data_IF_837896485412
#
_entry.id   IF_837896485412
#
_cell.length_a   1.000
_cell.length_b   1.000
_cell.length_c   1.000
_cell.angle_alpha   90.00
_cell.angle_beta   90.00
_cell.angle_gamma   90.00
#
_symmetry.space_group_name_H-M   'P 1'
#
loop_
_entity.id
_entity.type
_entity.pdbx_description
1 polymer ?
#
# COMPACT_ATOMS: atom_id res chain seq x y z
N UNK A 1 -20.61 -4.82 14.77
CA UNK A 1 -21.63 -3.57 14.81
C UNK A 1 -21.90 -3.47 13.16
N UNK A 2 -20.58 -2.87 12.71
CA UNK A 2 -20.26 -2.39 11.30
C UNK A 2 -21.22 -3.87 10.26
N UNK A 3 -20.82 -4.83 10.68
CA UNK A 3 -21.56 -5.98 9.54
C UNK A 3 -22.82 -5.69 9.76
N UNK A 4 -23.72 -5.11 10.78
CA UNK A 4 -25.15 -5.60 11.02
C UNK A 4 -25.82 -4.01 9.84
N UNK A 5 -24.84 -3.42 9.81
CA UNK A 5 -24.87 -1.82 8.63
C UNK A 5 -25.24 -1.43 7.64
N UNK A 6 -25.20 -3.05 7.16
CA UNK A 6 -25.55 -2.73 5.73
C UNK A 6 -26.68 -1.96 4.78
N UNK A 7 -27.60 -1.39 5.66
CA UNK A 7 -28.99 -0.41 5.08
C UNK A 7 -28.17 1.20 5.10
N UNK A 8 -26.54 0.85 5.60
CA UNK A 8 -25.83 2.41 5.38
C UNK A 8 -25.15 2.70 4.31
N UNK A 9 -24.84 3.62 3.27
CA UNK A 9 -23.95 3.44 2.38
C UNK A 9 -22.47 3.29 2.63
N UNK A 10 -22.28 3.37 4.01
CA UNK A 10 -21.09 3.04 4.83
C UNK A 10 -21.00 2.01 5.25
N UNK A 11 -22.46 1.56 5.76
CA UNK A 11 -22.05 0.43 7.12
C UNK A 11 -20.67 -0.25 7.59
N UNK A 12 -19.84 -0.06 7.08
CA UNK A 12 -18.84 -1.09 7.46
C UNK A 12 -18.68 -2.59 6.52
N UNK A 13 -17.91 -3.82 7.00
CA UNK A 13 -17.73 -4.63 6.23
C UNK A 13 -18.69 -5.62 6.52
N UNK A 14 -19.23 -6.63 6.14
CA UNK A 14 -20.06 -7.74 6.49
C UNK A 14 -19.72 -9.65 6.50
N UNK A 15 -19.33 -9.96 6.81
CA UNK A 15 -19.00 -11.54 6.84
C UNK A 15 -20.13 -11.98 5.77
N UNK A 16 -19.75 -12.54 4.78
CA UNK A 16 -21.05 -13.22 3.97
C UNK A 16 -20.64 -14.67 3.79
N UNK A 17 -21.09 -15.12 4.59
CA UNK A 17 -21.40 -16.65 4.20
C UNK A 17 -21.63 -17.25 2.60
N UNK A 18 -21.53 -18.21 2.22
CA UNK A 18 -21.99 -18.62 0.85
C UNK A 18 -22.17 -17.60 -0.18
N UNK A 19 -21.07 -16.65 -0.74
CA UNK A 19 -20.53 -15.37 -1.49
C UNK A 19 -20.44 -16.27 -2.69
N UNK A 20 -20.73 -16.12 -3.81
CA UNK A 20 -20.66 -16.83 -4.78
C UNK A 20 -19.39 -17.31 -5.49
N UNK A 21 -18.69 -18.22 -5.53
CA UNK A 21 -17.11 -18.61 -6.32
C UNK A 21 -17.18 -17.80 -7.78
N UNK A 22 -16.51 -17.15 -8.31
CA UNK A 22 -16.47 -16.70 -9.66
C UNK A 22 -16.66 -17.45 -10.56
N UNK A 23 -17.46 -17.28 -11.67
CA UNK A 23 -17.14 -18.46 -12.94
C UNK A 23 -16.06 -17.60 -13.54
N UNK A 24 -15.01 -19.37 -14.49
CA UNK A 24 -13.76 -19.14 -14.96
C UNK A 24 -14.80 -18.97 -16.27
N UNK A 25 -14.51 -17.98 -17.24
CA UNK A 25 -14.32 -18.04 -18.14
C UNK A 25 -13.01 -18.23 -19.11
N UNK A 26 -13.49 -18.46 -20.66
CA UNK A 26 -12.22 -19.07 -21.46
C UNK A 26 -10.51 -18.74 -21.52
N UNK A 27 -10.66 -17.41 -20.91
CA UNK A 27 -9.69 -16.58 -21.01
C UNK A 27 -9.19 -16.13 -19.39
N UNK A 28 -10.10 -16.70 -18.41
CA UNK A 28 -9.85 -15.86 -16.69
C UNK A 28 -9.23 -17.14 -16.16
N UNK A 29 -8.47 -16.59 -14.75
CA UNK A 29 -7.99 -17.35 -13.81
C UNK A 29 -8.83 -17.25 -12.64
N UNK A 30 -8.71 -18.02 -11.54
CA UNK A 30 -9.02 -18.24 -10.56
C UNK A 30 -8.33 -18.57 -9.99
N UNK A 31 -8.09 -17.68 -8.76
CA UNK A 31 -6.97 -17.70 -7.40
C UNK A 31 -7.93 -18.11 -5.81
N UNK A 32 -7.34 -18.95 -5.50
CA UNK A 32 -7.77 -19.72 -3.93
C UNK A 32 -6.70 -18.56 -2.97
N UNK A 33 -6.97 -17.69 -2.76
CA UNK A 33 -6.57 -16.64 -1.60
C UNK A 33 -6.02 -17.66 -0.50
N UNK A 34 -4.89 -17.34 -0.26
CA UNK A 34 -3.94 -18.23 1.04
C UNK A 34 -3.53 -17.30 2.10
N UNK A 35 -3.24 -15.77 1.68
CA UNK A 35 -3.01 -14.75 2.69
C UNK A 35 -3.48 -13.06 1.98
N UNK A 36 -4.08 -12.53 2.78
CA UNK A 36 -4.43 -11.13 2.37
C UNK A 36 -3.53 -10.61 3.71
N UNK A 37 -3.65 -8.86 3.22
CA UNK A 37 -3.37 -8.07 4.14
C UNK A 37 -4.29 -6.80 4.29
N UNK A 38 -4.74 -6.06 5.67
CA UNK A 38 -5.13 -5.35 5.52
C UNK A 38 -4.28 -3.80 5.48
N UNK A 39 -5.11 -3.17 4.46
CA UNK A 39 -4.34 -1.54 4.06
C UNK A 39 -4.84 -0.47 4.63
N UNK A 40 -4.31 0.76 4.81
CA UNK A 40 -4.47 1.80 4.97
C UNK A 40 -5.94 2.17 4.08
N UNK A 41 -6.17 1.71 3.22
CA UNK A 41 -7.30 1.88 2.26
C UNK A 41 -8.81 1.25 2.90
N UNK A 42 -8.46 -0.12 3.29
CA UNK A 42 -9.26 -0.93 3.89
C UNK A 42 -10.17 0.10 5.02
N UNK A 43 -9.35 0.37 5.73
CA UNK A 43 -9.61 1.00 7.23
C UNK A 43 -10.71 2.07 7.08
N UNK A 44 -10.97 2.88 5.71
CA UNK A 44 -11.66 4.32 4.98
C UNK A 44 -12.75 3.49 4.66
N UNK A 45 -12.36 2.70 4.12
CA UNK A 45 -14.24 2.30 3.78
C UNK A 45 -14.80 1.57 4.97
N UNK A 46 -14.20 0.87 6.04
CA UNK A 46 -14.44 0.24 7.35
C UNK A 46 -14.94 1.66 8.64
N UNK A 47 -14.54 2.68 8.62
CA UNK A 47 -14.55 3.53 9.23
C UNK A 47 -15.15 4.81 8.67
N UNK A 48 -17.02 4.83 9.01
CA UNK A 48 -17.45 5.75 8.39
C UNK A 48 -17.03 7.31 8.76
N UNK A 49 -16.40 7.95 9.77
CA UNK A 49 -15.99 8.90 10.01
C UNK A 49 -14.69 9.42 9.71
N UNK A 50 -14.15 8.86 8.60
CA UNK A 50 -12.59 9.51 8.15
C UNK A 50 -12.48 10.33 7.20
N UNK A 51 -13.98 11.27 7.20
CA UNK A 51 -13.93 12.26 5.93
C UNK A 51 -13.86 11.82 4.72
N UNK A 52 -13.66 10.33 4.57
CA UNK A 52 -13.65 9.80 2.77
C UNK A 52 -15.35 9.32 2.78
N UNK A 53 -16.12 10.31 2.13
CA UNK A 53 -17.41 10.89 1.20
C UNK A 53 -17.16 9.87 0.17
N UNK A 54 -18.00 8.66 -0.04
CA UNK A 54 -18.00 8.16 -1.18
C UNK A 54 -19.66 8.08 -1.29
N UNK A 55 -20.28 9.46 -1.40
CA UNK A 55 -21.72 9.47 -1.25
C UNK A 55 -22.26 8.73 -3.09
N UNK A 56 -21.44 8.28 -4.04
CA UNK A 56 -21.57 8.12 -4.96
C UNK A 56 -21.71 6.33 -5.34
N UNK A 57 -21.66 5.75 -3.91
CA UNK A 57 -21.67 4.21 -4.11
C UNK A 57 -23.45 4.35 -3.72
N UNK A 58 -23.61 3.21 -5.26
CA UNK A 58 -25.28 2.68 -5.26
C UNK A 58 -25.49 0.95 -4.75
N UNK A 59 -26.61 1.10 -4.08
CA UNK A 59 -26.68 0.07 -3.35
C UNK A 59 -26.01 -1.71 -3.42
N UNK A 60 -26.17 -1.80 -5.06
CA UNK A 60 -25.64 -2.87 -5.81
C UNK A 60 -24.15 -2.59 -6.07
N UNK A 61 -23.76 -1.49 -5.56
CA UNK A 61 -22.16 -1.44 -5.52
C UNK A 61 -21.66 -1.75 -4.55
N UNK A 62 -22.47 -2.10 -3.07
CA UNK A 62 -21.92 -2.23 -1.64
C UNK A 62 -21.64 -4.07 -1.97
N UNK A 63 -21.35 -4.76 -2.85
CA UNK A 63 -21.27 -5.80 -2.82
C UNK A 63 -20.26 -6.62 -3.17
N UNK A 64 -19.25 -5.94 -3.27
CA UNK A 64 -17.76 -6.14 -3.48
C UNK A 64 -16.81 -6.33 -2.33
N UNK A 65 -16.26 -7.70 -2.69
CA UNK A 65 -15.49 -8.13 -1.77
C UNK A 65 -14.50 -6.77 -1.46
N UNK A 66 -13.97 -6.92 -0.87
CA UNK A 66 -12.27 -6.02 0.00
C UNK A 66 -10.98 -6.61 -0.13
N UNK A 67 -9.92 -6.01 0.45
CA UNK A 67 -8.46 -6.66 0.43
C UNK A 67 -8.25 -6.99 -0.79
N UNK A 68 -7.34 -5.78 -1.00
CA UNK A 68 -6.21 -5.70 -2.61
C UNK A 68 -4.83 -6.01 -2.59
N UNK A 69 -4.57 -6.59 -1.22
CA UNK A 69 -3.50 -6.88 -0.74
C UNK A 69 -3.63 -8.29 -0.40
N UNK A 70 -2.74 -9.44 -1.71
CA UNK A 70 -3.37 -10.66 -1.49
C UNK A 70 -2.36 -11.52 -2.56
N UNK A 71 -2.01 -12.56 -1.88
CA UNK A 71 -1.52 -13.27 -2.57
C UNK A 71 -2.03 -15.02 -2.40
N UNK A 72 -2.06 -15.93 -3.46
CA UNK A 72 -2.69 -17.57 -3.79
C UNK A 72 -2.24 -18.05 -4.37
N UNK A 73 -2.98 -19.05 -4.59
CA UNK A 73 -2.73 -20.07 -5.98
C UNK A 73 -3.47 -20.63 -6.67
N UNK A 74 -3.21 -20.65 -8.11
CA UNK A 74 -4.38 -20.81 -9.47
C UNK A 74 -5.01 -22.03 -8.91
N UNK A 75 -6.00 -21.99 -8.82
CA UNK A 75 -6.69 -23.59 -8.40
C UNK A 75 -7.89 -23.43 -10.13
N UNK A 76 -7.94 -22.66 -11.11
CA UNK A 76 -8.58 -23.16 -12.37
C UNK A 76 -7.87 -21.76 -13.26
N UNK A 77 -8.16 -22.43 -15.05
CA UNK A 77 -7.32 -21.79 -15.77
C UNK A 77 -8.73 -21.83 -16.90
N UNK A 78 -9.00 -20.91 -17.53
CA UNK A 78 -9.59 -21.20 -19.06
C UNK A 78 -8.82 -21.68 -19.98
N UNK A 79 -9.82 -22.36 -20.95
CA UNK A 79 -9.28 -22.70 -22.15
C UNK A 79 -7.78 -22.41 -22.86
N UNK A 80 -8.28 -20.94 -22.81
CA UNK A 80 -7.08 -20.35 -23.43
C UNK A 80 -5.74 -19.65 -23.06
N UNK A 81 -5.98 -20.00 -21.52
CA UNK A 81 -4.99 -19.11 -20.57
C UNK A 81 -3.21 -20.23 -21.08
N UNK A 82 -2.62 -20.17 -21.53
CA UNK A 82 -1.06 -20.48 -22.05
C UNK A 82 0.14 -20.33 -21.15
N UNK A 83 0.18 -19.60 -20.49
CA UNK A 83 1.13 -18.74 -19.67
C UNK A 83 0.97 -19.09 -17.96
N UNK A 84 -0.19 -19.27 -17.72
CA UNK A 84 -0.17 -20.24 -16.32
C UNK A 84 -0.98 -21.23 -16.31
N UNK A 85 -0.79 -22.04 -15.03
CA UNK A 85 -0.99 -23.43 -14.72
C UNK A 85 -1.78 -23.38 -13.37
N UNK A 86 -2.73 -24.47 -12.95
CA UNK A 86 -3.29 -24.92 -11.82
C UNK A 86 -1.74 -25.15 -11.05
N UNK A 87 -2.29 -25.11 -9.70
CA UNK A 87 -0.77 -25.14 -8.54
C UNK A 87 0.44 -23.68 -8.27
N UNK A 88 0.02 -23.25 -9.36
CA UNK A 88 1.11 -22.19 -9.19
C UNK A 88 0.61 -20.88 -7.84
N UNK A 89 1.87 -20.12 -7.43
CA UNK A 89 1.67 -19.72 -6.58
C UNK A 89 2.17 -18.19 -6.77
N UNK A 90 1.13 -17.20 -6.82
CA UNK A 90 0.98 -15.95 -7.63
C UNK A 90 0.51 -14.94 -6.54
N UNK A 91 0.73 -13.41 -6.71
CA UNK A 91 0.21 -12.64 -5.87
C UNK A 91 -0.06 -10.91 -6.68
N UNK A 92 -1.01 -10.80 -6.93
CA UNK A 92 -1.94 -9.76 -7.68
C UNK A 92 -1.30 -8.43 -7.34
N UNK A 93 -1.18 -7.37 -8.57
CA UNK A 93 -0.96 -6.30 -8.60
C UNK A 93 -2.08 -5.17 -8.23
N UNK A 94 -3.54 -6.49 -7.88
CA UNK A 94 -4.86 -5.91 -7.99
C UNK A 94 -5.52 -5.22 -9.22
N UNK A 95 -4.51 -5.16 -10.61
CA UNK A 95 -5.70 -4.56 -11.36
C UNK A 95 -6.61 -5.75 -11.86
N UNK A 96 -7.40 -5.18 -12.51
CA UNK A 96 -9.06 -6.07 -12.89
C UNK A 96 -9.27 -5.93 -14.21
N UNK A 97 -9.35 -4.23 -14.38
CA UNK A 97 -9.28 -4.08 -15.79
C UNK A 97 -8.57 -2.22 -16.01
N UNK A 98 -8.07 -1.84 -17.08
CA UNK A 98 -7.76 -0.89 -17.93
C UNK A 98 -7.43 -0.34 -19.10
N UNK A 99 -8.30 0.23 -19.26
CA UNK A 99 -8.64 0.80 -21.16
C UNK A 99 -7.25 0.79 -21.99
N UNK A 100 -6.19 0.19 -21.99
CA UNK A 100 -5.24 -0.10 -22.33
C UNK A 100 -4.53 1.17 -23.86
N UNK A 101 -5.33 2.04 -23.85
CA UNK A 101 -5.08 3.68 -24.98
C UNK A 101 -5.40 4.68 -24.31
N UNK A 102 -4.79 4.81 -22.55
CA UNK A 102 -5.18 6.09 -22.18
C UNK A 102 -3.53 6.50 -22.36
N UNK A 103 -3.18 7.77 -22.38
CA UNK A 103 -1.69 7.91 -22.00
C UNK A 103 -1.09 7.13 -20.91
N UNK A 104 -1.40 7.03 -19.36
CA UNK A 104 -1.33 6.47 -18.46
C UNK A 104 -1.18 5.03 -18.88
N UNK A 105 -1.87 4.24 -19.69
CA UNK A 105 -1.62 2.69 -20.12
C UNK A 105 -0.35 2.36 -21.16
N UNK A 106 -0.34 3.58 -22.14
CA UNK A 106 0.70 3.76 -23.23
C UNK A 106 1.87 3.82 -22.29
N UNK A 107 2.15 4.38 -21.09
CA UNK A 107 3.43 4.51 -20.27
C UNK A 107 3.78 3.37 -19.38
N UNK A 108 2.95 1.96 -18.94
CA UNK A 108 2.57 1.25 -18.24
C UNK A 108 1.97 1.11 -16.93
N UNK A 109 1.62 2.87 -16.70
CA UNK A 109 1.60 3.07 -15.33
C UNK A 109 -0.38 2.46 -15.22
N UNK A 110 -0.25 1.41 -15.26
CA UNK A 110 -1.77 1.16 -15.17
C UNK A 110 -2.78 1.12 -14.22
N UNK A 111 -2.07 1.58 -13.35
CA UNK A 111 -3.22 2.07 -11.80
C UNK A 111 -3.22 3.29 -11.85
N UNK A 112 -2.98 3.89 -12.72
CA UNK A 112 -3.21 5.89 -13.53
C UNK A 112 -4.34 5.58 -14.40
N UNK A 113 -4.75 4.44 -14.75
CA UNK A 113 -5.70 4.66 -15.86
C UNK A 113 -7.10 5.04 -15.30
N UNK A 114 -7.80 6.27 -15.69
CA UNK A 114 -8.75 7.04 -15.18
C UNK A 114 -9.86 5.68 -15.28
N UNK A 115 -10.11 4.64 -16.11
CA UNK A 115 -11.35 4.02 -16.51
C UNK A 115 -10.64 2.65 -15.99
N UNK A 116 -9.58 2.21 -14.62
CA UNK A 116 -8.91 1.12 -14.13
C UNK A 116 -10.14 0.89 -12.98
N UNK A 117 -9.97 -0.85 -12.89
CA UNK A 117 -10.72 -1.77 -11.88
C UNK A 117 -9.98 -2.27 -11.04
N UNK A 118 -10.06 -2.48 -9.67
CA UNK A 118 -8.84 -3.36 -8.98
C UNK A 118 -9.55 -4.05 -8.50
N UNK A 119 -9.04 -5.23 -7.92
CA UNK A 119 -9.67 -6.47 -7.45
C UNK A 119 -9.38 -5.99 -5.88
N UNK A 120 -10.73 -6.01 -4.98
CA UNK A 120 -10.58 -6.34 -3.62
C UNK A 120 -10.53 -4.35 -3.14
N UNK A 121 -10.51 -3.07 -3.90
CA UNK A 121 -10.75 -2.41 -3.87
C UNK A 121 -12.08 -1.83 -4.92
N UNK A 122 -12.13 -1.66 -5.66
CA UNK A 122 -13.15 -0.96 -6.52
C UNK A 122 -14.62 -1.76 -6.76
N UNK A 123 -15.65 -1.87 -7.03
CA UNK A 123 -16.74 -2.46 -7.11
C UNK A 123 -16.43 -2.99 -8.36
N UNK A 124 -16.91 -4.88 -7.80
CA UNK A 124 -17.07 -5.47 -9.10
C UNK A 124 -17.38 -6.87 -8.29
N UNK A 125 -17.74 -7.68 -9.27
CA UNK A 125 -17.95 -9.27 -8.96
C UNK A 125 -16.93 -9.98 -9.13
N UNK A 126 -15.79 -10.28 -9.19
CA UNK A 126 -14.46 -10.73 -9.56
C UNK A 126 -13.70 -11.48 -8.01
N UNK A 127 -14.69 -10.44 -6.75
CA UNK A 127 -13.88 -11.06 -5.58
C UNK A 127 -12.59 -9.87 -5.26
N UNK A 128 -11.98 -10.14 -4.10
CA UNK A 128 -10.72 -9.71 -3.15
C UNK A 128 -10.10 -10.51 -2.47
N UNK A 129 -9.04 -9.99 -1.84
CA UNK A 129 -8.58 -10.76 -0.75
C UNK A 129 -9.16 -11.45 0.40
N UNK A 130 -10.15 -10.84 0.47
CA UNK A 130 -11.23 -11.11 1.91
C UNK A 130 -12.20 -11.88 1.95
N UNK A 131 -11.73 -12.66 0.62
CA UNK A 131 -12.70 -14.26 0.56
C UNK A 131 -11.87 -15.51 -0.40
N UNK A 132 -12.30 -16.72 -0.42
CA UNK A 132 -11.66 -17.36 -0.48
C UNK A 132 -10.83 -17.77 -1.93
N UNK A 133 -11.95 -17.13 -2.73
CA UNK A 133 -11.94 -17.28 -4.07
C UNK A 133 -12.02 -15.80 -4.82
N UNK A 134 -10.73 -15.29 -5.54
CA UNK A 134 -10.84 -14.11 -6.41
C UNK A 134 -10.58 -15.00 -8.21
N UNK A 135 -11.27 -14.06 -8.84
CA UNK A 135 -11.34 -13.87 -10.21
C UNK A 135 -10.26 -13.22 -11.02
N UNK A 136 -9.42 -13.41 -11.86
CA UNK A 136 -8.39 -12.67 -12.38
C UNK A 136 -8.80 -12.39 -13.68
N UNK A 137 -9.65 -11.23 -14.18
CA UNK A 137 -10.36 -11.56 -15.53
C UNK A 137 -9.09 -11.42 -16.42
N UNK A 138 -9.68 -12.25 -17.75
CA UNK A 138 -8.78 -12.41 -18.87
C UNK A 138 -8.63 -11.54 -19.63
N UNK A 139 -9.43 -10.22 -20.17
CA UNK A 139 -9.15 -8.93 -20.60
C UNK A 139 -7.89 -8.16 -20.04
N UNK A 140 -7.85 -8.34 -18.63
CA UNK A 140 -6.50 -7.61 -17.62
C UNK A 140 -5.26 -8.20 -18.29
N UNK A 141 -5.28 -9.53 -18.15
CA UNK A 141 -4.34 -10.76 -19.03
C UNK A 141 -3.48 -10.26 -20.40
N UNK A 142 -4.42 -10.02 -21.56
CA UNK A 142 -4.47 -9.65 -22.82
C UNK A 142 -3.96 -8.00 -22.80
N UNK A 143 -3.68 -7.41 -21.99
CA UNK A 143 -3.15 -5.71 -21.47
C UNK A 143 -2.04 -5.62 -21.44
N UNK A 144 -2.41 -6.08 -19.53
CA UNK A 144 -1.42 -6.11 -18.41
C UNK A 144 -0.90 -7.60 -18.04
N UNK A 145 -0.11 -7.79 -18.43
CA UNK A 145 0.39 -9.30 -18.54
C UNK A 145 0.95 -9.66 -17.42
N UNK A 146 1.41 -8.57 -16.54
CA UNK A 146 1.93 -8.58 -15.05
C UNK A 146 0.53 -8.25 -14.07
N UNK A 147 -0.73 -8.14 -14.16
CA UNK A 147 -2.18 -8.43 -13.12
C UNK A 147 -1.12 -9.52 -12.12
N UNK A 148 -0.86 -10.39 -12.54
CA UNK A 148 -0.59 -11.30 -11.47
C UNK A 148 1.28 -11.73 -12.04
N UNK A 149 1.82 -11.78 -10.39
CA UNK A 149 3.48 -12.65 -10.61
C UNK A 149 3.31 -13.77 -9.65
N UNK A 150 4.52 -14.50 -10.35
CA UNK A 150 4.81 -15.99 -10.23
C UNK A 150 5.56 -15.32 -8.66
N UNK A 151 5.24 -16.31 -7.33
CA UNK A 151 6.24 -15.96 -6.08
C UNK A 151 7.40 -17.15 -6.15
N UNK A 152 8.27 -16.62 -6.37
CA UNK A 152 9.16 -17.24 -6.09
C UNK A 152 9.51 -18.43 -5.29
N UNK A 153 10.10 -19.22 -5.21
CA UNK A 153 10.49 -20.12 -3.73
C UNK A 153 10.93 -19.95 -3.01
N UNK A 154 11.22 -20.04 -1.20
CA UNK A 154 11.54 -19.16 -0.12
C UNK A 154 10.74 -18.00 -0.06
N UNK A 155 10.08 -17.25 -0.68
CA UNK A 155 8.83 -16.39 -0.35
C UNK A 155 7.16 -16.87 0.02
N UNK A 156 6.95 -16.51 1.50
CA UNK A 156 5.70 -17.16 1.86
C UNK A 156 4.46 -16.66 1.40
N UNK A 157 3.24 -16.61 1.47
CA UNK A 157 2.24 -16.10 1.01
C UNK A 157 1.70 -14.95 1.60
N UNK A 158 2.07 -15.05 3.64
CA UNK A 158 2.37 -13.62 3.87
C UNK A 158 3.01 -12.40 3.54
N UNK A 159 4.17 -13.24 3.33
CA UNK A 159 5.00 -11.91 2.71
C UNK A 159 4.54 -11.20 1.43
N UNK A 160 4.19 -12.10 0.08
CA UNK A 160 4.11 -11.77 -0.97
C UNK A 160 2.71 -11.40 -1.17
N UNK A 161 2.26 -11.38 -0.02
CA UNK A 161 0.62 -10.33 -0.12
C UNK A 161 1.16 -8.77 0.44
N UNK A 162 1.88 -8.75 0.94
CA UNK A 162 2.75 -7.47 0.73
C UNK A 162 3.72 -6.71 -0.21
N UNK A 163 3.70 -7.22 -1.16
CA UNK A 163 4.73 -6.60 -2.22
C UNK A 163 3.92 -5.35 -2.34
N UNK A 164 2.60 -5.04 -2.42
CA UNK A 164 1.75 -3.84 -2.78
C UNK A 164 2.26 -2.72 -2.13
N UNK A 165 2.74 -2.30 -0.49
CA UNK A 165 3.15 -1.39 -0.09
C UNK A 165 4.66 -1.50 -0.24
N UNK A 166 4.76 -2.69 -0.70
CA UNK A 166 6.61 -2.61 -0.70
C UNK A 166 7.08 -1.72 -2.11
N UNK A 167 6.40 -1.94 -3.54
CA UNK A 167 6.18 -1.70 -4.76
C UNK A 167 6.10 0.03 -4.34
N UNK A 168 5.19 0.67 -4.14
CA UNK A 168 4.71 1.68 -3.61
C UNK A 168 6.10 2.50 -3.05
N UNK A 169 6.37 1.71 -1.93
CA UNK A 169 7.52 2.46 -1.23
C UNK A 169 8.62 2.72 -2.38
N UNK A 170 8.98 1.36 -2.88
CA UNK A 170 10.17 1.20 -3.76
C UNK A 170 10.10 2.37 -5.05
N UNK A 171 8.90 2.84 -5.63
CA UNK A 171 8.82 3.91 -6.98
C UNK A 171 8.91 5.10 -6.13
N UNK A 172 8.35 4.93 -5.10
CA UNK A 172 8.53 6.56 -4.52
C UNK A 172 9.74 6.66 -3.90
N UNK A 173 10.40 6.26 -3.51
CA UNK A 173 11.67 6.27 -3.08
C UNK A 173 12.83 6.23 -4.39
N UNK A 174 12.85 4.89 -5.23
CA UNK A 174 13.69 4.69 -6.23
C UNK A 174 13.57 4.90 -7.29
N UNK A 175 12.28 5.35 -7.75
CA UNK A 175 12.05 5.63 -9.25
C UNK A 175 12.10 7.31 -9.03
N UNK A 176 10.99 7.80 -8.17
CA UNK A 176 10.03 9.19 -8.42
C UNK A 176 11.36 10.22 -7.66
N UNK A 177 12.06 9.89 -6.58
CA UNK A 177 13.26 10.58 -5.80
C UNK A 177 14.51 10.59 -6.64
N UNK A 178 15.22 11.93 -6.55
CA UNK A 178 16.54 11.62 -7.03
C UNK A 178 17.37 11.74 -6.03
N UNK A 179 17.11 10.80 -4.92
CA UNK A 179 18.16 10.03 -3.98
C UNK A 179 19.17 9.49 -4.09
N UNK A 180 20.67 10.14 -3.87
CA UNK A 180 21.92 9.56 -4.55
C UNK A 180 22.33 8.81 -3.04
N UNK A 181 23.35 8.11 -2.87
CA UNK A 181 24.21 7.51 -1.57
C UNK A 181 24.75 8.88 -0.89
N UNK A 182 24.51 8.77 0.41
CA UNK A 182 25.24 10.03 1.05
C UNK A 182 24.53 10.80 1.69
N UNK A 183 23.24 11.10 1.18
CA UNK A 183 21.98 11.75 1.01
C UNK A 183 21.10 11.75 2.77
N UNK A 184 20.57 12.21 2.98
CA UNK A 184 19.92 12.27 4.73
C UNK A 184 18.19 12.18 4.14
N UNK A 185 17.13 11.11 4.54
CA UNK A 185 16.06 11.29 3.97
C UNK A 185 15.48 11.06 5.09
N UNK A 186 14.36 12.50 5.48
CA UNK A 186 13.05 12.32 6.49
C UNK A 186 12.04 11.64 5.94
N UNK A 187 11.23 10.84 6.16
CA UNK A 187 9.90 10.02 6.50
C UNK A 187 8.99 9.81 7.31
N UNK A 188 7.31 10.83 6.81
CA UNK A 188 6.98 11.12 8.05
C UNK A 188 5.79 10.19 7.68
N UNK A 189 5.52 9.23 8.75
CA UNK A 189 4.16 8.38 8.74
C UNK A 189 4.81 6.75 8.75
N UNK A 190 4.32 6.62 10.29
CA UNK A 190 5.14 5.38 10.71
C UNK A 190 4.28 4.28 10.60
N UNK A 191 3.15 4.33 9.26
CA UNK A 191 2.49 2.75 8.94
C UNK A 191 3.71 1.96 7.95
N UNK A 192 2.86 1.06 7.10
CA UNK A 192 3.48 0.55 6.11
C UNK A 192 4.41 0.80 5.56
N UNK A 193 4.17 2.35 4.33
CA UNK A 193 4.25 2.90 3.41
C UNK A 193 5.78 3.49 3.77
N UNK A 194 5.61 3.75 5.11
CA UNK A 194 6.94 4.97 5.68
C UNK A 194 8.14 4.01 6.40
N UNK A 195 7.54 2.41 6.54
CA UNK A 195 8.15 1.50 7.45
C UNK A 195 9.16 0.84 5.65
N UNK A 196 8.61 0.49 4.51
CA UNK A 196 9.13 0.32 3.26
C UNK A 196 10.16 1.78 2.66
N UNK A 197 9.62 2.50 3.14
CA UNK A 197 10.69 3.78 2.69
C UNK A 197 11.75 4.04 3.32
N UNK A 198 11.65 3.29 4.75
CA UNK A 198 12.94 3.41 4.93
C UNK A 198 13.94 2.38 4.58
N UNK A 199 13.22 1.06 4.56
CA UNK A 199 14.02 0.04 3.74
C UNK A 199 14.47 0.87 2.49
N UNK A 200 14.18 1.07 2.04
CA UNK A 200 13.93 1.71 0.50
C UNK A 200 15.70 2.54 0.54
N UNK A 201 15.19 3.45 0.97
CA UNK A 201 15.77 4.82 1.68
C UNK A 201 17.61 3.65 2.07
N UNK A 202 17.26 2.82 2.87
CA UNK A 202 18.68 2.15 3.30
C UNK A 202 19.60 1.74 2.34
N UNK A 203 18.53 0.98 1.46
CA UNK A 203 19.31 0.25 0.12
C UNK A 203 19.86 1.04 -0.71
N UNK A 204 19.49 3.03 -1.37
CA UNK A 204 19.96 3.41 -1.48
C UNK A 204 20.86 4.10 -1.19
N UNK A 205 21.02 4.07 -0.05
CA UNK A 205 22.29 4.39 0.68
C UNK A 205 22.07 6.17 1.50
N UNK A 206 21.33 5.71 2.10
CA UNK A 206 20.65 7.44 2.57
C UNK A 206 21.62 7.30 4.16
N UNK A 207 22.39 8.33 4.53
CA UNK A 207 23.06 8.27 5.46
C UNK A 207 22.23 8.14 6.86
N UNK A 208 21.48 9.64 7.22
CA UNK A 208 20.80 9.75 8.10
C UNK A 208 19.47 9.31 7.77
N UNK A 209 18.35 8.52 8.53
CA UNK A 209 17.12 8.30 8.12
C UNK A 209 16.27 8.69 9.37
N UNK A 210 15.44 9.44 8.90
CA UNK A 210 15.19 9.78 10.25
C UNK A 210 13.41 9.79 9.80
N UNK A 211 12.66 8.18 11.11
CA UNK A 211 11.08 8.48 11.04
C UNK A 211 10.79 9.10 11.88
N UNK A 212 9.44 10.08 11.16
CA UNK A 212 8.65 11.04 12.04
C UNK A 212 7.78 10.26 12.40
N UNK A 213 6.96 9.81 13.41
CA UNK A 213 5.82 9.34 14.12
C UNK A 213 5.17 10.34 15.78
N UNK A 214 3.79 9.88 16.10
CA UNK A 214 3.37 10.71 16.69
C UNK A 214 3.26 9.50 18.53
N UNK A 215 2.93 9.87 19.35
CA UNK A 215 2.96 8.90 20.85
C UNK A 215 2.79 7.90 20.18
N UNK A 216 1.26 7.68 20.18
CA UNK A 216 1.27 6.20 19.67
C UNK A 216 1.75 5.08 19.12
N UNK A 217 2.74 5.75 18.07
CA UNK A 217 3.50 5.33 17.02
C UNK A 217 5.12 4.32 18.39
N UNK A 218 5.23 5.17 19.20
CA UNK A 218 6.82 5.11 20.02
C UNK A 218 6.23 3.59 20.71
N UNK A 219 5.41 2.99 21.04
CA UNK A 219 5.40 1.48 22.00
C UNK A 219 5.59 0.60 20.93
N UNK A 220 5.61 0.56 19.15
CA UNK A 220 5.55 -0.51 18.55
C UNK A 220 6.39 -0.22 17.51
N UNK A 221 5.98 1.10 16.85
CA UNK A 221 6.64 1.34 15.02
C UNK A 221 7.93 1.87 15.53
N UNK A 222 7.93 2.74 16.40
CA UNK A 222 9.51 3.28 16.42
C UNK A 222 10.71 1.99 16.36
N UNK A 223 10.39 1.43 17.52
CA UNK A 223 11.02 -0.18 17.28
C UNK A 223 11.72 -0.70 16.30
N UNK A 224 10.28 -0.95 15.49
CA UNK A 224 10.41 -1.49 14.07
C UNK A 224 11.33 -0.87 13.17
N UNK A 225 10.88 0.58 13.17
CA UNK A 225 11.37 1.45 12.16
C UNK A 225 13.12 1.06 12.28
N UNK A 226 13.76 1.20 13.39
CA UNK A 226 15.28 1.34 13.93
C UNK A 226 15.32 0.24 12.95
N UNK A 227 14.86 -0.98 13.94
CA UNK A 227 15.19 -2.31 12.73
C UNK A 227 15.12 -2.60 11.43
N UNK A 228 14.52 -1.35 10.69
CA UNK A 228 14.17 -1.86 9.53
C UNK A 228 15.49 -0.62 8.98
N UNK A 229 16.10 -0.13 9.83
CA UNK A 229 17.50 0.97 9.18
C UNK A 229 16.67 2.19 9.49
N UNK A 230 16.15 2.90 10.37
CA UNK A 230 15.83 4.21 10.56
C UNK A 230 17.14 4.23 12.05
N UNK A 231 18.18 5.12 11.23
CA UNK A 231 18.83 5.98 12.36
C UNK A 231 18.39 7.28 13.50
N UNK A 232 17.10 7.34 13.66
CA UNK A 232 16.20 8.41 14.31
C UNK A 232 14.96 8.61 13.80
N UNK A 233 14.33 8.21 15.26
CA UNK A 233 13.19 8.63 15.61
C UNK A 233 12.45 9.90 15.88
N UNK A 234 11.63 10.70 15.12
CA UNK A 234 11.44 11.87 16.47
C UNK A 234 9.59 11.70 16.52
N UNK A 235 9.43 12.08 17.59
CA UNK A 235 7.98 11.84 17.75
C UNK A 235 7.56 13.46 18.19
N UNK A 236 7.09 13.59 16.78
CA UNK A 236 6.05 14.80 16.56
C UNK A 236 4.97 15.54 17.32
N UNK A 237 4.15 14.40 18.64
CA UNK A 237 3.57 14.82 19.56
C UNK A 237 4.09 15.49 20.53
N UNK A 238 5.63 15.39 20.46
CA UNK A 238 6.38 16.14 21.96
C UNK A 238 8.08 17.09 21.50
N UNK A 239 8.27 16.56 20.54
CA UNK A 239 9.50 17.49 19.80
C UNK A 239 9.18 18.67 18.47
N UNK A 240 9.54 19.96 18.66
CA UNK A 240 9.57 20.18 17.27
C UNK A 240 10.21 19.19 16.08
N UNK A 241 9.42 19.11 15.26
CA UNK A 241 9.96 18.29 14.34
C UNK A 241 11.05 18.87 13.06
N UNK A 242 11.08 19.86 12.96
CA UNK A 242 11.59 21.07 12.12
C UNK A 242 13.07 21.34 12.76
N UNK A 243 12.74 21.75 13.99
CA UNK A 243 14.32 21.84 14.58
C UNK A 243 15.05 20.93 14.89
N UNK A 244 14.14 19.53 15.32
CA UNK A 244 14.84 17.98 15.67
C UNK A 244 15.01 17.50 14.71
N UNK A 245 14.63 17.38 13.26
CA UNK A 245 15.32 16.77 11.99
C UNK A 245 16.80 17.46 11.38
N UNK A 246 16.48 18.99 11.41
CA UNK A 246 17.34 20.27 11.06
C UNK A 246 18.89 19.39 12.41
N UNK A 247 18.97 18.98 13.29
CA UNK A 247 19.55 19.32 14.12
C UNK A 247 20.34 17.37 13.98
N UNK A 248 19.28 16.56 13.35
CA UNK A 248 20.12 15.43 12.98
C UNK A 248 20.66 15.52 11.62
N UNK A 249 20.04 16.03 10.87
CA UNK A 249 20.90 16.08 9.45
C UNK A 249 21.91 17.04 9.13
N UNK A 250 21.95 18.20 9.26
CA UNK A 250 21.80 19.74 8.99
C UNK A 250 21.22 20.16 8.15
N UNK A 251 21.14 21.32 8.01
CA UNK A 251 19.55 21.98 7.25
C UNK A 251 19.96 21.89 5.91
N UNK A 252 21.51 21.73 5.29
CA UNK A 252 22.18 21.31 4.17
C UNK A 252 22.17 20.21 3.51
N UNK A 253 22.10 19.33 4.36
CA UNK A 253 21.60 17.64 4.13
C UNK A 253 20.25 17.60 3.68
N UNK A 254 19.40 18.58 3.89
CA UNK A 254 17.85 18.06 4.23
C UNK A 254 17.08 18.17 2.95
N UNK A 255 17.70 17.44 2.12
CA UNK A 255 16.98 17.22 0.47
C UNK A 255 16.07 16.38 0.16
N UNK A 256 15.69 15.45 0.88
CA UNK A 256 14.46 14.73 0.41
C UNK A 256 13.62 14.65 1.99
N UNK A 257 12.01 14.56 1.36
CA UNK A 257 10.93 14.40 2.27
C UNK A 257 10.56 13.08 1.88
N UNK A 258 10.16 11.89 2.16
CA UNK A 258 8.85 10.75 1.64
C UNK A 258 7.80 11.51 2.87
N UNK A 259 6.49 11.77 2.44
CA UNK A 259 5.77 11.93 3.30
C UNK A 259 4.42 10.93 2.96
N UNK A 260 4.45 10.20 4.00
CA UNK A 260 3.15 8.88 3.75
C UNK A 260 2.00 8.72 4.70
N UNK A 261 2.42 10.04 5.43
CA UNK A 261 1.05 10.51 6.40
C UNK A 261 -0.19 10.67 5.72
N UNK A 262 0.04 11.34 5.06
CA UNK A 262 -1.48 12.24 4.12
C UNK A 262 -1.54 13.30 5.08
N UNK A 263 -1.01 13.63 6.44
CA UNK A 263 -1.32 14.82 7.05
C UNK A 263 -1.06 16.54 6.58
N UNK A 264 -1.61 17.39 6.70
CA UNK A 264 -1.01 18.49 5.83
C UNK A 264 -0.05 19.11 7.05
N UNK A 265 0.45 18.82 7.86
CA UNK A 265 0.55 19.12 8.97
C UNK A 265 2.65 18.78 8.45
N UNK A 266 2.18 17.64 8.28
CA UNK A 266 3.42 17.19 7.71
C UNK A 266 4.05 17.38 6.69
N UNK A 267 3.37 17.92 5.54
CA UNK A 267 3.68 18.71 4.40
C UNK A 267 4.11 19.96 4.28
N UNK A 268 3.59 20.10 5.06
CA UNK A 268 3.83 21.88 5.90
C UNK A 268 5.43 22.20 6.64
N UNK A 269 5.35 21.16 7.18
CA UNK A 269 6.69 20.60 8.16
C UNK A 269 8.05 20.57 7.07
N UNK A 270 7.66 19.80 5.85
CA UNK A 270 8.23 19.12 5.06
C UNK A 270 8.77 20.33 4.14
N UNK A 271 8.19 20.84 3.74
CA UNK A 271 8.48 22.39 3.25
C UNK A 271 9.29 22.98 3.67
N UNK A 272 9.09 23.18 5.08
CA UNK A 272 9.58 24.24 5.80
C UNK A 272 11.39 24.10 6.44
N UNK A 273 11.51 22.58 6.62
CA UNK A 273 12.64 22.19 6.99
C UNK A 273 13.39 21.47 5.65
N UNK A 274 13.12 21.59 4.59
CA UNK A 274 14.09 21.08 3.60
C UNK A 274 14.90 21.94 2.88
N UNK A 275 15.78 22.12 2.41
CA UNK A 275 17.09 23.05 1.73
C UNK A 275 16.73 23.75 0.45
N UNK A 276 16.91 24.54 -0.49
CA UNK A 276 16.90 25.06 -1.51
C UNK A 276 17.25 23.88 -2.26
N UNK A 277 16.27 23.50 -3.47
CA UNK A 277 16.47 22.50 -4.35
C UNK A 277 16.28 21.37 -3.82
N UNK A 278 14.99 20.92 -2.77
CA UNK A 278 14.93 19.65 -2.31
C UNK A 278 13.63 19.50 -3.41
N UNK A 279 13.24 17.49 -2.54
CA UNK A 279 12.08 16.89 -2.98
C UNK A 279 11.40 16.58 -1.82
N UNK A 280 10.03 16.85 -1.89
CA UNK A 280 9.19 16.37 -1.58
C UNK A 280 8.34 15.18 -2.48
N UNK A 281 8.17 13.90 -1.83
CA UNK A 281 7.83 12.87 -2.77
C UNK A 281 6.35 12.50 -2.01
N UNK A 282 5.28 12.89 -2.32
CA UNK A 282 3.85 12.78 -1.28
C UNK A 282 2.90 11.19 -1.93
N UNK A 283 3.45 10.62 -1.02
CA UNK A 283 2.92 9.19 -1.01
C UNK A 283 1.37 9.44 -0.41
N UNK A 284 1.12 9.94 1.12
CA UNK A 284 -0.09 9.86 1.71
C UNK A 284 -0.87 10.50 1.43
N UNK A 285 -2.52 10.50 1.24
CA UNK A 285 -3.36 10.70 0.86
C UNK A 285 -4.47 11.32 1.97
N UNK A 286 -4.30 12.55 1.91
CA UNK A 286 -5.33 13.39 2.98
C UNK A 286 -6.07 14.27 1.91
N UNK A 287 -7.60 14.40 2.74
CA UNK A 287 -8.14 15.61 2.11
C UNK A 287 -9.13 16.15 2.38
N UNK A 288 -8.35 17.12 3.57
CA UNK A 288 -8.75 18.28 3.69
C UNK A 288 -7.73 19.52 3.03
N UNK A 289 -8.46 20.62 2.87
CA UNK A 289 -7.31 21.73 1.96
C UNK A 289 -6.51 22.33 2.81
N UNK A 290 -5.21 22.83 2.15
CA UNK A 290 -4.04 22.97 2.58
C UNK A 290 -4.54 24.46 3.08
N UNK A 291 -4.31 24.66 4.33
CA UNK A 291 -4.43 25.78 4.84
C UNK A 291 -3.24 26.62 5.27
N UNK A 292 -2.40 26.64 4.30
CA UNK A 292 -0.94 27.35 4.54
C UNK A 292 -0.16 27.57 3.16
N UNK A 293 0.68 28.50 2.89
CA UNK A 293 1.49 29.28 1.64
C UNK A 293 2.28 27.94 1.24
N UNK A 294 2.26 27.80 -0.33
CA UNK A 294 3.31 26.60 -0.80
C UNK A 294 4.10 27.74 -1.15
N UNK A 295 4.41 29.16 -1.52
CA UNK A 295 4.94 30.03 -2.01
C UNK A 295 6.92 29.78 -1.57
N UNK A 296 6.84 29.34 -0.57
CA UNK A 296 8.06 28.78 -0.34
C UNK A 296 9.08 27.59 -1.31
N UNK A 297 7.64 27.13 -1.74
CA UNK A 297 8.34 25.94 -3.03
C UNK A 297 8.99 26.44 -4.34
N UNK A 298 8.09 27.94 -4.48
CA UNK A 298 8.61 28.44 -5.89
C UNK A 298 10.21 29.05 -5.31
N UNK A 299 9.69 29.85 -3.94
CA UNK A 299 10.38 30.67 -3.90
C UNK A 299 12.33 29.94 -3.68
N UNK A 300 12.14 28.89 -3.23
CA UNK A 300 13.66 28.09 -3.11
C UNK A 300 13.45 27.06 -4.02
N UNK A 301 12.78 26.71 -4.95
CA UNK A 301 13.26 25.98 -6.03
C UNK A 301 12.83 24.49 -5.83
N UNK A 302 12.03 24.16 -4.97
CA UNK A 302 11.86 22.96 -4.04
C UNK A 302 10.62 22.06 -5.00
N UNK A 303 10.52 20.79 -5.22
CA UNK A 303 9.91 20.16 -5.97
C UNK A 303 8.71 19.25 -4.69
N UNK A 304 7.51 19.25 -5.12
CA UNK A 304 5.98 18.37 -4.76
C UNK A 304 6.11 17.51 -6.16
N UNK A 305 6.48 16.46 -5.65
CA UNK A 305 6.19 14.68 -6.61
C UNK A 305 5.12 14.01 -6.36
N UNK A 306 3.78 14.28 -6.78
CA UNK A 306 2.86 13.16 -6.77
C UNK A 306 3.10 11.57 -6.60
N UNK A 307 2.42 10.79 -5.98
CA UNK A 307 2.69 9.31 -5.94
C UNK A 307 1.55 9.01 -5.85
N UNK A 308 1.46 7.86 -6.93
CA UNK A 308 0.07 7.12 -7.21
C UNK A 308 0.54 5.46 -7.44
N UNK A 309 0.82 4.43 -6.43
CA UNK A 309 0.92 3.18 -6.60
C UNK A 309 2.30 2.55 -7.56
N UNK A 310 2.28 1.98 -8.69
CA UNK A 310 3.76 1.12 -8.79
C UNK A 310 3.80 0.91 -10.40
N UNK A 311 4.52 0.40 -10.92
CA UNK A 311 4.41 -0.26 -12.06
C UNK A 311 5.18 -1.81 -12.16
N UNK A 312 5.31 -2.34 -13.12
CA UNK A 312 6.12 -3.75 -13.11
C UNK A 312 7.21 -3.64 -13.33
N UNK A 313 8.27 -2.57 -13.42
CA UNK A 313 9.60 -2.46 -12.72
C UNK A 313 9.97 -2.58 -11.07
N UNK A 314 8.87 -1.57 -10.46
CA UNK A 314 8.66 -1.99 -9.12
C UNK A 314 8.26 -2.85 -8.67
N UNK A 315 7.62 -4.06 -8.74
CA UNK A 315 7.15 -5.44 -9.02
C UNK A 315 8.19 -6.43 -9.01
N UNK A 316 8.59 -6.55 -9.92
CA UNK A 316 10.15 -7.09 -10.18
C UNK A 316 11.13 -7.11 -9.50
N UNK A 317 11.66 -5.51 -9.34
CA UNK A 317 12.36 -5.64 -8.39
C UNK A 317 12.16 -6.03 -7.13
N UNK A 318 11.31 -5.27 -6.40
CA UNK A 318 11.40 -5.82 -5.00
C UNK A 318 10.73 -7.22 -4.69
N UNK A 319 9.77 -7.91 -5.50
CA UNK A 319 9.81 -9.67 -5.80
C UNK A 319 11.48 -10.02 -5.55
N UNK A 320 12.62 -9.71 -6.23
CA UNK A 320 13.86 -9.64 -6.21
C UNK A 320 14.49 -9.89 -5.15
N UNK A 321 14.11 -8.59 -4.16
CA UNK A 321 14.74 -7.80 -3.16
C UNK A 321 14.20 -8.43 -1.78
N UNK A 322 13.21 -8.80 -1.78
CA UNK A 322 12.34 -9.85 -0.81
C UNK A 322 12.93 -11.21 -0.84
N UNK A 323 13.06 -11.93 -1.61
CA UNK A 323 13.82 -12.86 -2.28
C UNK A 323 15.16 -13.22 -1.63
N UNK A 324 15.87 -11.69 -1.36
CA UNK A 324 17.46 -11.36 -1.53
C UNK A 324 17.66 -11.42 -0.21
N UNK A 325 16.07 -11.22 0.57
CA UNK A 325 16.25 -10.94 2.20
C UNK A 325 16.50 -9.08 2.61
N UNK A 326 16.51 -8.63 1.51
CA UNK A 326 16.96 -7.32 1.25
C UNK A 326 15.80 -6.30 2.02
N UNK A 327 14.65 -6.68 1.28
CA UNK A 327 13.43 -6.01 2.42
C UNK A 327 12.99 -7.25 2.83
N UNK A 328 13.17 -6.62 4.32
CA UNK A 328 12.08 -7.94 5.30
C UNK A 328 10.22 -7.03 5.59
N UNK A 329 9.65 -8.39 5.52
CA UNK A 329 8.39 -7.99 5.84
C UNK A 329 7.99 -8.44 7.06
N UNK A 330 8.67 -9.50 7.63
CA UNK A 330 8.41 -10.35 8.89
C UNK A 330 8.19 -9.39 10.50
N UNK A 331 9.08 -8.28 10.36
CA UNK A 331 9.22 -7.10 11.31
C UNK A 331 7.73 -6.46 11.43
N UNK A 332 7.40 -6.48 10.79
CA UNK A 332 5.66 -5.15 10.30
C UNK A 332 5.24 -6.40 10.40
N UNK A 333 5.01 -7.92 10.07
CA UNK A 333 3.63 -8.45 10.36
C UNK A 333 3.52 -9.12 12.11
N UNK A 334 2.48 -7.95 12.64
CA UNK A 334 2.17 -7.96 13.95
C UNK A 334 1.33 -8.90 14.15
N UNK A 335 0.22 -9.14 13.82
CA UNK A 335 -0.57 -9.82 14.09
C UNK A 335 -1.00 -11.16 12.79
N UNK A 336 -1.73 -12.59 12.71
CA UNK A 336 -1.70 -13.35 12.04
C UNK A 336 -3.10 -13.89 12.44
N UNK A 337 -4.17 -13.71 12.03
CA UNK A 337 -5.85 -13.83 12.35
C UNK A 337 -6.39 -15.04 11.31
N UNK A 338 -7.00 -15.46 11.32
CA UNK A 338 -8.32 -16.08 10.94
C UNK A 338 -9.21 -14.78 10.14
N UNK A 339 -9.53 -15.74 8.65
CA UNK A 339 -10.40 -13.75 8.01
C UNK A 339 -11.91 -13.97 9.02
N UNK A 340 -12.54 -15.29 9.79
CA UNK A 340 -13.64 -15.35 10.95
C UNK A 340 -13.28 -13.79 11.75
N UNK A 341 -12.14 -14.10 12.47
CA UNK A 341 -11.11 -12.84 13.20
C UNK A 341 -11.45 -11.59 12.40
N UNK A 342 -12.08 -11.25 11.66
CA UNK A 342 -11.72 -10.29 10.77
C UNK A 342 -11.90 -8.74 11.58
N UNK A 343 -13.26 -8.77 12.19
CA UNK A 343 -13.39 -7.58 13.35
C UNK A 343 -12.45 -7.02 14.11
N UNK A 344 -11.34 -8.14 14.75
CA UNK A 344 -10.46 -8.20 15.58
C UNK A 344 -9.05 -7.49 14.74
N UNK A 345 -9.16 -8.02 13.24
CA UNK A 345 -7.82 -6.99 12.94
C UNK A 345 -8.41 -6.50 12.77
N UNK A 346 -9.10 -5.20 12.31
CA UNK A 346 -9.78 -4.04 11.73
C UNK A 346 -10.14 -3.56 13.34
N UNK A 347 -9.90 -3.89 14.43
CA UNK A 347 -9.64 -2.88 15.21
C UNK A 347 -8.56 -2.85 15.98
N UNK A 348 -7.66 -3.67 15.61
CA UNK A 348 -6.32 -3.63 16.22
C UNK A 348 -5.31 -2.66 15.30
N UNK A 349 -5.78 -2.28 14.09
CA UNK A 349 -5.46 -1.33 13.20
C UNK A 349 -5.86 -0.03 13.78
N UNK A 350 -7.59 0.31 13.97
CA UNK A 350 -7.77 1.45 14.58
C UNK A 350 -7.19 1.48 15.58
N UNK A 351 -6.67 1.10 16.37
CA UNK A 351 -5.95 1.36 17.99
C UNK A 351 -4.67 1.71 17.58
N UNK A 352 -4.06 1.48 16.62
CA UNK A 352 -3.09 1.95 16.18
C UNK A 352 -2.03 0.71 16.89
N UNK A 353 -2.56 -0.50 17.70
CA UNK A 353 -1.67 -1.86 17.74
C UNK A 353 -1.36 -2.89 17.19
N UNK A 354 -1.59 -2.76 15.74
CA UNK A 354 -0.93 -3.11 14.76
C UNK A 354 -0.08 -2.47 13.21
N UNK A 355 0.65 -2.85 12.92
CA UNK A 355 1.39 -2.28 11.61
C UNK A 355 1.06 -3.45 10.29
N UNK A 356 0.66 -4.69 10.57
CA UNK A 356 0.17 -5.11 9.70
C UNK A 356 -0.72 -6.39 10.14
N UNK A 357 -1.58 -6.65 9.46
CA UNK A 357 -2.52 -7.75 10.08
C UNK A 357 -2.62 -8.21 8.88
N UNK A 358 -2.51 -9.83 8.64
CA UNK A 358 -2.67 -10.81 7.68
C UNK A 358 -3.83 -11.61 8.04
N UNK A 359 -4.41 -12.25 7.26
CA UNK A 359 -5.49 -12.69 7.29
C UNK A 359 -5.08 -14.01 6.58
N UNK A 360 -5.63 -15.24 7.10
CA UNK A 360 -5.49 -16.61 6.66
C UNK A 360 -7.00 -16.88 6.62
N UNK A 361 -7.44 -17.98 5.13
CA UNK A 361 -8.62 -18.50 4.90
C UNK A 361 -9.06 -19.23 5.72
N UNK A 362 -9.77 -19.65 7.13
CA UNK A 362 -9.67 -20.38 7.97
C UNK A 362 -11.31 -20.96 7.76
N UNK A 363 -11.71 -20.63 7.24
CA UNK A 363 -13.85 -21.18 6.80
C UNK A 363 -13.28 -22.75 6.23
N UNK A 364 -13.83 -23.66 6.55
CA UNK A 364 -14.13 -24.85 5.98
C UNK A 364 -15.53 -24.53 5.12
N UNK A 365 -15.16 -25.73 4.00
CA UNK A 365 -15.82 -25.83 2.38
C UNK A 365 -17.33 -26.18 2.79
#
# INVERSE_FOLDING_TARGET
RRSSDLGTAFGGYKMMENYPVPECGPDDIILEIKAAAICGADMKHWGVDNGYDDTNITPDQQQSVRGHEFAGEIVKVGENVKDWHIGQRVVSDNSAHVCGVCPACEQGDFLCCEHKVNLGLDNNTWGGGFSKYCKVPGEILAIHKHAIWEIPEGIKYEEACVLDPICNAYKAVAQQSHLIPGQDVVVFGTGPLGLFSVQVAKLMGAVNIVMVGLDDDVKVRFGVAKELGATHCVNGSKEDVVARCTEICGRDNLGLVIECSGANIALKQAIEMTRPNAEIVRVGMGFKPLEFSINDITAWNKSIIGHMAYDSTSWRNCIRLLQSGQIKVQPMITHRLGLSQWQEGFDKMAKKEAIKVIFHYDYED
#
